data_IF_139758934207
#
_entry.id   IF_139758934207
#
_cell.length_a   1.000
_cell.length_b   1.000
_cell.length_c   1.000
_cell.angle_alpha   90.00
_cell.angle_beta   90.00
_cell.angle_gamma   90.00
#
_symmetry.space_group_name_H-M   'P 1'
#
loop_
_entity.id
_entity.type
_entity.pdbx_description
1 polymer ?
#
# COMPACT_ATOMS: atom_id res chain seq x y z
N UNK A 1 7.31 -20.33 17.20
CA UNK A 1 6.10 -19.27 16.83
C UNK A 1 6.69 -19.09 15.66
N UNK A 2 5.70 -18.71 14.46
CA UNK A 2 6.09 -18.59 13.49
C UNK A 2 5.72 -16.12 13.91
N UNK A 3 6.83 -15.66 13.46
CA UNK A 3 6.31 -14.18 13.79
C UNK A 3 5.14 -13.93 12.65
N UNK A 4 3.97 -13.38 13.09
CA UNK A 4 2.60 -13.09 12.24
C UNK A 4 3.18 -11.96 11.34
N UNK A 5 2.68 -12.42 9.96
CA UNK A 5 3.50 -11.93 8.56
C UNK A 5 2.55 -10.21 9.12
N UNK A 6 2.00 -10.00 9.37
CA UNK A 6 1.46 -8.51 9.93
C UNK A 6 2.28 -7.77 11.13
N UNK A 7 3.03 -8.77 12.14
CA UNK A 7 3.81 -8.06 12.87
C UNK A 7 4.97 -7.34 12.32
N UNK A 8 5.36 -8.31 11.11
CA UNK A 8 6.94 -7.70 10.51
C UNK A 8 6.74 -6.32 9.44
N UNK A 9 5.70 -5.92 8.94
CA UNK A 9 5.36 -5.04 8.16
C UNK A 9 5.39 -3.89 8.94
N UNK A 10 5.04 -3.34 10.11
CA UNK A 10 4.83 -2.34 11.22
C UNK A 10 5.87 -1.99 12.17
N UNK A 11 7.19 -2.57 11.79
CA UNK A 11 8.33 -2.36 13.19
C UNK A 11 9.99 -2.66 12.02
N UNK A 12 9.79 -2.70 10.90
CA UNK A 12 10.53 -2.18 9.74
C UNK A 12 10.59 -1.62 8.84
N UNK A 13 11.80 -0.51 8.76
CA UNK A 13 11.51 0.59 7.65
C UNK A 13 11.46 0.00 6.23
N UNK A 14 10.08 0.11 5.28
CA UNK A 14 10.46 -0.37 4.01
C UNK A 14 11.02 0.34 3.18
N UNK A 15 12.17 -0.27 2.43
CA UNK A 15 12.42 0.19 0.74
C UNK A 15 11.15 0.89 0.04
N UNK A 16 11.91 2.76 -0.14
CA UNK A 16 11.34 2.97 -1.51
C UNK A 16 10.90 2.01 -2.36
N UNK A 17 11.19 1.16 -3.07
CA UNK A 17 11.46 0.68 -4.26
C UNK A 17 10.35 -0.47 -3.60
N UNK A 18 10.47 -1.22 -2.14
CA UNK A 18 9.00 -2.15 -2.31
C UNK A 18 8.21 -1.61 -1.75
N UNK A 19 8.21 -0.47 -1.20
CA UNK A 19 6.73 0.46 -0.42
C UNK A 19 6.01 0.42 -2.11
N UNK A 20 6.50 1.47 -3.24
CA UNK A 20 5.74 1.75 -4.02
C UNK A 20 5.26 0.92 -4.94
N UNK A 21 5.92 -0.79 -5.16
CA UNK A 21 5.85 -1.68 -5.55
C UNK A 21 4.42 -2.12 -5.24
N UNK A 22 4.84 -2.29 -3.78
CA UNK A 22 3.68 -2.83 -3.45
C UNK A 22 1.82 -2.27 -3.67
N UNK A 23 2.30 -0.96 -3.55
CA UNK A 23 1.42 0.27 -3.67
C UNK A 23 0.57 0.09 -5.18
N UNK A 24 1.65 -0.09 -6.42
CA UNK A 24 1.32 -0.18 -8.10
C UNK A 24 0.21 -1.63 -7.99
N UNK A 25 0.40 -2.56 -7.10
CA UNK A 25 -0.28 -4.11 -7.17
C UNK A 25 -1.43 -3.50 -6.52
N UNK A 26 -1.66 -3.14 -5.31
CA UNK A 26 -2.42 -2.55 -4.92
C UNK A 26 -3.69 -1.86 -5.71
N UNK A 27 -2.66 -0.76 -6.55
CA UNK A 27 -3.50 0.00 -7.12
C UNK A 27 -4.37 -0.65 -8.63
N UNK A 28 -3.70 -1.67 -8.91
CA UNK A 28 -4.09 -2.55 -10.15
C UNK A 28 -4.99 -3.13 -9.45
N UNK A 29 -5.27 -4.06 -8.37
CA UNK A 29 -6.15 -4.56 -7.72
C UNK A 29 -7.70 -3.87 -7.82
N UNK A 30 -7.43 -2.40 -7.06
CA UNK A 30 -8.87 -1.67 -6.94
C UNK A 30 -9.06 -1.87 -8.34
N UNK A 31 -8.48 -1.11 -9.12
CA UNK A 31 -8.68 -0.94 -10.88
C UNK A 31 -10.02 -2.29 -11.20
N UNK A 32 -9.14 -3.25 -11.25
CA UNK A 32 -9.40 -4.14 -11.65
C UNK A 32 -11.01 -4.31 -10.71
N UNK A 33 -11.40 -4.15 -9.41
CA UNK A 33 -12.44 -4.24 -8.66
C UNK A 33 -13.48 -3.22 -8.92
N UNK A 34 -13.04 -2.65 -9.59
CA UNK A 34 -13.49 -1.18 -10.00
C UNK A 34 -14.83 -1.57 -11.32
N UNK A 35 -13.57 -1.95 -12.51
CA UNK A 35 -13.89 -2.38 -13.65
C UNK A 35 -14.79 -3.64 -13.15
N UNK A 36 -15.12 -4.74 -12.55
CA UNK A 36 -16.15 -5.56 -11.75
C UNK A 36 -17.08 -5.26 -11.31
N UNK A 37 -17.10 -4.30 -10.89
CA UNK A 37 -18.47 -3.78 -9.78
C UNK A 37 -18.78 -2.29 -11.22
N UNK A 38 -18.30 -2.21 -12.50
CA UNK A 38 -19.44 -1.31 -13.40
C UNK A 38 -19.66 -0.25 -12.89
N UNK A 39 -20.48 0.80 -13.12
CA UNK A 39 -21.17 1.39 -13.47
C UNK A 39 -21.76 2.08 -11.35
N UNK A 40 -21.92 0.46 -10.71
CA UNK A 40 -21.66 0.85 -9.08
C UNK A 40 -20.34 0.98 -8.68
N UNK A 41 -19.83 0.99 -9.01
CA UNK A 41 -18.49 1.26 -7.85
C UNK A 41 -18.55 1.95 -7.25
N UNK A 42 -17.88 1.33 -5.88
CA UNK A 42 -18.39 1.84 -4.54
C UNK A 42 -17.36 3.15 -3.96
N UNK A 43 -18.10 4.35 -3.51
CA UNK A 43 -17.33 5.33 -3.03
C UNK A 43 -16.02 5.03 -2.85
N UNK A 44 -16.03 3.60 -1.77
CA UNK A 44 -14.48 3.62 -1.08
C UNK A 44 -13.83 2.50 -2.09
N UNK A 45 -14.13 2.36 -3.48
CA UNK A 45 -13.31 1.66 -4.40
C UNK A 45 -11.97 2.95 -4.85
N UNK A 46 -13.24 4.05 -5.33
CA UNK A 46 -12.49 5.50 -5.79
C UNK A 46 -11.55 5.94 -4.37
N UNK A 47 -12.17 6.17 -3.05
CA UNK A 47 -10.92 6.65 -2.32
C UNK A 47 -9.89 5.95 -1.81
N UNK A 48 -10.20 4.56 -2.04
CA UNK A 48 -8.73 3.33 -2.08
C UNK A 48 -7.60 3.86 -3.26
N UNK A 49 -8.77 3.93 -4.45
CA UNK A 49 -7.73 4.63 -5.60
C UNK A 49 -6.93 6.06 -5.29
N UNK A 50 -7.41 6.72 -5.14
CA UNK A 50 -6.99 7.92 -4.89
C UNK A 50 -5.84 8.14 -3.71
N UNK A 51 -6.25 7.24 -2.41
CA UNK A 51 -5.38 7.28 -1.80
C UNK A 51 -3.84 6.45 -2.26
N UNK A 52 -3.92 5.77 -3.24
CA UNK A 52 -3.16 4.94 -4.10
C UNK A 52 -2.58 5.54 -4.54
N UNK A 53 -2.87 6.46 -5.36
CA UNK A 53 -2.20 7.53 -6.16
C UNK A 53 -1.52 8.80 -5.35
N UNK A 54 -2.32 9.08 -4.15
CA UNK A 54 -1.33 9.90 -3.41
C UNK A 54 0.02 9.80 -2.71
N UNK A 55 -0.30 8.60 -2.51
CA UNK A 55 0.73 7.79 -1.99
C UNK A 55 2.15 7.64 -2.57
N UNK A 56 1.91 7.21 -3.99
CA UNK A 56 2.62 6.92 -4.81
C UNK A 56 3.49 7.91 -4.64
N UNK A 57 3.21 9.47 -4.74
CA UNK A 57 3.63 10.88 -5.08
C UNK A 57 4.15 11.47 -4.00
N UNK A 58 3.45 10.93 -2.77
CA UNK A 58 3.55 11.66 -1.56
C UNK A 58 4.29 11.34 -0.41
N UNK A 59 4.42 9.96 -0.27
CA UNK A 59 4.70 9.05 0.95
C UNK A 59 6.50 9.57 1.36
N UNK A 60 6.35 10.57 2.53
CA UNK A 60 7.67 10.27 3.33
C UNK A 60 8.41 9.24 3.62
N UNK A 61 9.87 10.16 3.04
CA UNK A 61 10.90 8.95 2.98
C UNK A 61 12.18 9.52 4.47
N UNK A 62 13.32 8.56 4.58
CA UNK A 62 14.11 9.13 5.41
C UNK A 62 15.38 8.24 4.48
N UNK A 63 16.42 9.11 4.21
CA UNK A 63 17.18 8.52 3.68
C UNK A 63 18.74 8.02 4.38
N UNK A 64 19.05 6.51 4.63
CA UNK A 64 19.17 5.58 5.53
C UNK A 64 20.93 5.28 4.66
N UNK A 65 21.68 5.76 4.76
CA UNK A 65 22.72 4.86 3.74
C UNK A 65 22.65 5.01 2.39
N UNK A 66 22.88 4.38 1.61
CA UNK A 66 22.64 4.46 0.11
C UNK A 66 20.94 3.76 0.11
N UNK A 67 19.93 3.99 1.21
CA UNK A 67 18.59 3.50 1.21
C UNK A 67 17.82 4.36 1.54
N UNK A 68 16.59 4.56 0.82
CA UNK A 68 15.71 5.32 1.00
C UNK A 68 14.47 4.71 1.58
N UNK A 69 14.12 4.86 2.91
CA UNK A 69 13.32 4.12 3.97
C UNK A 69 11.85 5.08 3.95
N UNK A 70 10.40 4.20 3.65
CA UNK A 70 9.30 5.02 4.24
C UNK A 70 9.10 5.52 5.47
N UNK A 71 9.33 6.42 5.98
CA UNK A 71 9.35 6.76 7.38
C UNK A 71 7.82 6.98 7.70
N UNK A 72 6.72 6.53 7.50
CA UNK A 72 5.40 6.63 7.90
C UNK A 72 4.92 5.55 7.89
N UNK A 73 4.42 5.05 9.53
CA UNK A 73 4.23 3.45 10.04
C UNK A 73 2.47 3.57 9.80
N UNK A 74 1.85 5.06 9.58
CA UNK A 74 0.85 4.71 9.47
C UNK A 74 0.31 4.49 7.91
N UNK A 75 0.99 5.22 7.05
CA UNK A 75 0.68 4.69 5.47
C UNK A 75 1.26 3.03 5.38
N UNK A 76 2.08 3.07 6.17
CA UNK A 76 2.88 1.07 5.94
C UNK A 76 1.68 0.17 6.18
N UNK A 77 1.08 0.83 7.98
CA UNK A 77 0.30 0.63 7.64
C UNK A 77 -1.23 -0.03 7.12
N UNK A 78 -1.37 1.04 7.01
CA UNK A 78 -2.70 1.04 6.13
C UNK A 78 -2.67 0.70 4.57
N UNK A 79 -1.27 0.57 3.61
CA UNK A 79 -0.87 -0.17 2.62
C UNK A 79 -1.34 -1.59 3.34
N UNK A 80 -0.66 -2.24 4.34
CA UNK A 80 -1.17 -3.43 4.91
C UNK A 80 -2.10 -3.90 4.72
N UNK A 81 -3.07 -3.12 5.44
CA UNK A 81 -4.65 -3.17 5.47
C UNK A 81 -4.71 -3.21 3.77
N UNK A 82 -4.77 -2.61 2.71
CA UNK A 82 -5.57 -2.63 1.59
C UNK A 82 -4.64 -4.21 0.88
N UNK A 83 -3.39 -4.11 1.04
CA UNK A 83 -3.31 -5.98 0.95
C UNK A 83 -3.72 -6.82 0.95
N UNK A 84 -4.51 -6.96 1.96
CA UNK A 84 -5.22 -7.90 2.78
C UNK A 84 -6.34 -7.38 1.81
N UNK A 85 -6.70 -6.46 1.91
CA UNK A 85 -8.15 -6.19 1.50
C UNK A 85 -8.66 -6.73 0.19
N UNK A 86 -7.28 -6.76 -0.96
CA UNK A 86 -7.67 -7.12 -2.34
C UNK A 86 -7.02 -7.93 -2.11
N UNK A 87 -6.37 -8.74 -1.07
CA UNK A 87 -5.91 -10.39 -1.62
C UNK A 87 -4.65 -10.33 -2.65
N UNK A 88 -3.63 -9.03 -2.62
CA UNK A 88 -2.50 -8.64 -3.30
C UNK A 88 -1.38 -9.64 -2.63
N UNK A 89 -0.78 -10.58 -3.34
CA UNK A 89 -0.02 -11.33 -2.64
C UNK A 89 1.59 -11.12 -3.16
#
# INVERSE_FOLDING_TARGET
MYPDRLTVMSEQPLTLDYFTGRVDQVRKAIEKAIEEAGAYGSDQLMTDLEWTQYVHDHVHVTDEGDNRLVDDPKTTSHLGELVERYRVH
#
